data_IF_364947590815
#
_entry.id   IF_364947590815
#
_cell.length_a   1.000
_cell.length_b   1.000
_cell.length_c   1.000
_cell.angle_alpha   90.00
_cell.angle_beta   90.00
_cell.angle_gamma   90.00
#
_symmetry.space_group_name_H-M   'P 1'
#
loop_
_entity.id
_entity.type
_entity.pdbx_description
1 polymer ?
#
# COMPACT_ATOMS: atom_id res chain seq x y z
N UNK A 1 11.19 -5.42 13.92
CA UNK A 1 10.85 -3.71 13.72
C UNK A 1 9.65 -3.78 12.40
N UNK A 2 7.95 -3.31 12.48
CA UNK A 2 7.92 -3.39 11.69
C UNK A 2 7.93 -1.56 10.77
N UNK A 3 7.66 -1.67 9.67
CA UNK A 3 7.67 0.03 8.84
C UNK A 3 6.11 -0.38 8.37
N UNK A 4 5.27 1.17 8.41
CA UNK A 4 4.00 1.20 7.76
C UNK A 4 4.22 2.79 7.27
N UNK A 5 4.19 2.24 5.69
CA UNK A 5 3.92 3.50 5.01
C UNK A 5 2.63 3.47 4.28
N UNK A 6 2.20 4.30 4.46
CA UNK A 6 0.94 5.10 4.40
C UNK A 6 0.79 6.76 3.60
N UNK A 7 -0.24 6.87 3.07
CA UNK A 7 0.02 8.62 3.01
C UNK A 7 0.17 9.57 4.54
N UNK A 8 0.28 10.67 3.88
CA UNK A 8 0.66 11.95 4.94
C UNK A 8 -0.42 11.78 6.00
N UNK A 9 -1.96 11.78 5.10
CA UNK A 9 -2.64 11.38 6.04
C UNK A 9 -3.37 10.51 7.03
N UNK A 10 -3.04 9.35 6.50
CA UNK A 10 -2.87 8.05 7.17
C UNK A 10 -2.21 8.17 8.09
N UNK A 11 -1.07 7.82 7.87
CA UNK A 11 0.07 8.11 9.06
C UNK A 11 -0.45 8.95 10.55
N UNK A 12 -0.55 10.07 10.01
CA UNK A 12 -0.99 10.96 11.18
C UNK A 12 -2.76 10.45 12.02
N UNK A 13 -3.49 9.75 11.36
CA UNK A 13 -4.29 9.41 12.14
C UNK A 13 -4.68 8.47 13.56
N UNK A 14 -4.90 9.26 14.58
CA UNK A 14 -5.33 8.05 15.74
C UNK A 14 -5.44 6.93 15.91
N UNK A 15 -6.06 6.01 14.77
CA UNK A 15 -6.22 4.94 15.13
C UNK A 15 -4.92 3.81 14.56
N UNK A 16 -4.06 4.60 13.86
CA UNK A 16 -2.50 3.87 13.40
C UNK A 16 -1.94 3.63 14.54
N UNK A 17 -2.18 4.30 15.47
CA UNK A 17 -1.35 4.35 16.81
C UNK A 17 -1.91 3.41 17.87
N UNK A 18 -3.35 3.27 17.99
CA UNK A 18 -3.99 2.62 18.82
C UNK A 18 -3.91 0.88 17.73
N UNK A 19 -4.08 0.92 16.43
CA UNK A 19 -3.56 -0.50 15.87
C UNK A 19 -2.69 -1.00 16.37
N UNK A 20 -1.32 0.27 16.40
CA UNK A 20 -0.13 -0.27 17.09
C UNK A 20 -0.13 -0.91 18.66
N UNK A 21 -0.51 -0.29 19.17
CA UNK A 21 -0.76 -0.75 20.87
C UNK A 21 -1.52 -2.16 21.19
N UNK A 22 -2.30 -2.31 20.24
CA UNK A 22 -3.62 -3.17 20.12
C UNK A 22 -3.10 -4.96 19.27
N UNK A 23 -2.04 -4.50 18.39
CA UNK A 23 -1.70 -5.89 17.45
C UNK A 23 -0.42 -5.97 17.38
N UNK A 24 0.60 -4.92 17.91
CA UNK A 24 2.34 -5.26 17.77
C UNK A 24 2.65 -4.21 19.35
N UNK A 25 2.22 -4.82 20.39
CA UNK A 25 2.67 -3.51 21.62
C UNK A 25 4.22 -4.05 21.93
N UNK A 26 4.40 -5.21 21.36
CA UNK A 26 5.64 -6.20 21.39
C UNK A 26 6.95 -5.63 20.53
N UNK A 27 6.57 -4.81 19.24
CA UNK A 27 7.43 -4.14 18.26
C UNK A 27 7.54 -2.91 18.16
N UNK A 28 8.81 -2.75 18.06
CA UNK A 28 9.11 -1.28 17.48
C UNK A 28 7.97 -1.19 16.29
N UNK A 29 7.23 -0.02 16.01
CA UNK A 29 6.44 0.78 14.52
C UNK A 29 6.94 1.95 14.27
N UNK A 30 7.22 2.08 13.08
CA UNK A 30 7.95 2.92 12.58
C UNK A 30 6.86 3.29 11.29
N UNK A 31 6.47 5.03 11.30
CA UNK A 31 5.88 5.06 10.63
C UNK A 31 6.44 6.00 9.20
N UNK A 32 6.34 5.97 8.02
CA UNK A 32 6.88 7.30 6.70
C UNK A 32 5.44 7.28 6.22
N UNK A 33 5.03 8.65 5.79
CA UNK A 33 4.10 8.87 4.79
C UNK A 33 4.52 9.42 3.75
N UNK A 34 4.09 8.81 2.12
CA UNK A 34 4.82 9.27 0.99
C UNK A 34 3.56 9.71 0.39
N UNK A 35 3.35 10.74 -0.63
CA UNK A 35 2.62 11.46 -1.33
C UNK A 35 3.07 10.89 -2.78
N UNK A 36 4.40 10.43 -2.70
CA UNK A 36 5.49 10.28 -3.79
C UNK A 36 5.03 8.99 -4.84
N UNK A 37 4.46 7.61 -3.54
CA UNK A 37 4.59 6.51 -3.65
C UNK A 37 3.06 6.52 -4.58
N UNK A 38 1.89 7.33 -3.98
CA UNK A 38 0.77 7.22 -4.99
C UNK A 38 0.93 7.89 -6.06
N UNK A 39 2.01 8.94 -6.74
CA UNK A 39 1.74 9.45 -7.64
C UNK A 39 2.68 8.54 -8.68
N UNK A 40 3.79 7.58 -8.24
CA UNK A 40 4.25 6.85 -8.99
C UNK A 40 3.58 5.42 -9.24
N UNK A 41 2.41 5.05 -8.34
CA UNK A 41 1.83 4.03 -8.35
C UNK A 41 0.63 4.77 -9.66
N UNK A 42 0.17 5.22 -9.66
CA UNK A 42 -0.47 6.05 -11.02
C UNK A 42 -0.48 6.23 -11.89
N UNK A 43 1.24 6.39 -12.29
CA UNK A 43 2.16 6.64 -13.26
C UNK A 43 2.36 5.17 -13.42
N UNK A 44 2.36 3.92 -12.85
CA UNK A 44 2.89 2.72 -13.42
C UNK A 44 1.49 1.97 -14.42
N UNK A 45 0.68 2.65 -13.11
CA UNK A 45 -1.12 2.34 -13.92
C UNK A 45 -1.05 2.73 -15.24
N UNK A 46 -0.80 4.00 -16.12
CA UNK A 46 -0.71 4.98 -17.06
C UNK A 46 0.22 4.08 -18.49
N UNK A 47 1.07 3.13 -17.85
CA UNK A 47 2.23 2.94 -18.39
C UNK A 47 3.30 3.39 -18.36
N UNK A 48 3.59 4.10 -17.41
CA UNK A 48 4.88 4.74 -17.58
C UNK A 48 5.82 3.44 -16.31
N UNK A 49 6.86 3.61 -17.10
CA UNK A 49 7.75 2.81 -16.31
C UNK A 49 8.44 3.10 -15.12
N UNK A 50 8.17 2.88 -13.93
CA UNK A 50 9.02 2.94 -12.36
C UNK A 50 10.02 1.77 -12.25
N UNK A 51 10.48 2.32 -11.77
CA UNK A 51 12.12 1.15 -11.01
C UNK A 51 12.08 1.56 -9.79
N UNK A 52 12.69 0.39 -9.07
CA UNK A 52 13.25 0.47 -7.96
C UNK A 52 14.04 1.66 -7.25
N UNK A 53 14.51 2.52 -8.36
CA UNK A 53 15.61 3.59 -8.06
C UNK A 53 14.30 4.79 -7.32
N UNK A 54 13.40 4.73 -7.96
CA UNK A 54 12.11 5.58 -7.93
C UNK A 54 11.73 5.44 -6.74
N UNK A 55 11.42 4.23 -6.05
CA UNK A 55 11.13 3.73 -4.59
C UNK A 55 11.60 4.17 -3.90
N UNK A 56 12.89 3.48 -4.11
CA UNK A 56 14.63 3.77 -2.99
C UNK A 56 14.29 4.99 -1.84
N UNK A 57 14.44 6.46 -2.33
CA UNK A 57 14.00 7.20 -1.41
C UNK A 57 12.84 7.22 -0.36
N UNK A 58 12.09 6.41 -0.61
CA UNK A 58 10.12 6.72 -0.09
C UNK A 58 10.75 5.44 1.01
N UNK A 59 11.51 4.36 0.49
CA UNK A 59 11.74 3.11 1.67
C UNK A 59 13.33 3.92 2.78
N UNK A 60 13.87 4.74 2.41
CA UNK A 60 14.58 5.60 3.25
C UNK A 60 14.14 6.11 4.34
N UNK A 61 12.46 6.92 3.70
CA UNK A 61 12.23 7.47 5.06
C UNK A 61 11.79 6.72 6.14
N UNK A 62 11.55 5.13 5.83
CA UNK A 62 11.57 4.29 7.05
C UNK A 62 12.95 3.69 7.44
N UNK A 63 13.50 3.36 6.85
CA UNK A 63 15.00 2.63 7.62
C UNK A 63 16.11 3.99 7.80
N UNK A 64 15.98 4.84 7.27
CA UNK A 64 16.93 6.32 7.98
C UNK A 64 16.68 6.74 9.26
N UNK A 65 15.16 5.95 9.85
CA UNK A 65 14.98 6.23 11.28
C UNK A 65 15.89 5.50 12.22
N UNK A 66 15.46 5.91 13.71
CA UNK A 66 16.04 5.11 14.60
C UNK A 66 16.02 4.16 14.57
N UNK A 67 16.96 2.53 14.25
CA UNK A 67 15.98 1.38 14.22
C UNK A 67 15.17 0.63 12.97
N UNK A 68 15.60 1.69 12.06
CA UNK A 68 14.58 1.20 11.03
C UNK A 68 15.74 0.15 10.47
N UNK A 69 16.97 -0.36 10.62
CA UNK A 69 18.22 -0.68 9.73
C UNK A 69 17.21 -2.25 10.26
N UNK A 70 16.90 -2.55 11.29
CA UNK A 70 15.77 -3.58 11.93
C UNK A 70 14.39 -3.96 11.35
N UNK A 71 13.99 -2.95 10.25
CA UNK A 71 12.72 -3.57 9.70
C UNK A 71 12.72 -4.84 8.74
N UNK A 72 12.12 -5.92 9.56
CA UNK A 72 11.82 -6.89 8.50
C UNK A 72 10.45 -6.72 8.15
N UNK A 73 9.57 -6.15 8.28
CA UNK A 73 8.07 -6.10 7.72
C UNK A 73 7.91 -4.34 7.83
N UNK A 74 7.37 -4.50 5.96
CA UNK A 74 6.57 -3.42 6.03
C UNK A 74 5.30 -3.67 5.61
N UNK A 75 4.05 -3.11 5.81
CA UNK A 75 2.76 -2.59 5.95
C UNK A 75 2.29 -1.65 5.04
N UNK A 76 1.48 -2.26 4.25
CA UNK A 76 1.78 -0.61 2.95
C UNK A 76 -0.06 -0.60 3.40
N UNK A 77 0.11 0.53 3.69
CA UNK A 77 -1.60 0.85 4.60
C UNK A 77 -1.77 1.89 3.87
N UNK A 78 -1.87 1.75 1.83
CA UNK A 78 -2.62 2.76 0.83
C UNK A 78 -2.75 1.75 -0.34
N UNK A 79 -3.92 1.92 -0.61
CA UNK A 79 -4.31 1.07 -1.80
C UNK A 79 -3.42 1.18 -3.18
N UNK A 80 -2.80 2.12 -3.36
CA UNK A 80 -1.64 2.19 -4.52
C UNK A 80 -0.44 1.44 -4.19
N UNK A 81 -0.23 1.17 -2.53
CA UNK A 81 1.25 0.98 -2.86
C UNK A 81 1.56 -0.65 -3.09
N UNK A 82 0.51 -1.92 -3.12
CA UNK A 82 0.40 -2.81 -3.59
C UNK A 82 1.02 -2.99 -5.27
N UNK A 83 0.56 -2.41 -5.62
CA UNK A 83 0.43 -1.69 -7.34
C UNK A 83 2.00 -1.32 -7.42
N UNK A 84 3.11 -1.05 -6.84
CA UNK A 84 4.59 -1.22 -6.44
C UNK A 84 5.63 -2.13 -6.47
N UNK A 85 4.95 -2.81 -5.43
CA UNK A 85 5.54 -4.21 -4.86
C UNK A 85 6.96 -5.01 -5.73
N UNK A 86 6.62 -4.84 -6.59
CA UNK A 86 7.48 -5.61 -7.85
C UNK A 86 8.84 -4.54 -6.95
N UNK A 87 8.98 -3.63 -7.29
CA UNK A 87 9.84 -2.37 -6.98
C UNK A 87 10.54 -2.26 -5.96
N UNK A 88 9.47 -2.04 -5.10
CA UNK A 88 9.80 -2.15 -3.41
C UNK A 88 10.40 -3.44 -3.14
N UNK A 89 10.13 -4.46 -3.65
CA UNK A 89 10.96 -6.19 -3.44
C UNK A 89 11.93 -5.81 -4.31
N UNK A 90 12.35 -5.18 -5.10
CA UNK A 90 13.50 -5.41 -5.75
C UNK A 90 14.49 -4.38 -5.27
N UNK A 91 13.86 -3.36 -4.49
CA UNK A 91 14.73 -2.01 -3.80
C UNK A 91 15.30 -2.69 -2.16
N UNK A 92 14.54 -3.63 -1.80
CA UNK A 92 14.65 -4.34 -0.29
C UNK A 92 14.23 -5.94 -0.57
N UNK A 93 14.92 -6.89 -1.14
CA UNK A 93 14.90 -8.07 -1.00
C UNK A 93 14.77 -8.57 -0.01
N UNK A 94 15.16 -8.42 1.02
CA UNK A 94 15.06 -8.85 2.97
C UNK A 94 14.09 -8.55 3.47
N UNK A 95 13.04 -7.70 3.35
CA UNK A 95 12.06 -7.24 3.54
C UNK A 95 10.68 -7.72 3.38
N UNK A 96 9.97 -7.92 4.21
CA UNK A 96 8.22 -8.69 3.70
C UNK A 96 7.78 -7.82 2.98
N UNK A 97 6.67 -7.39 2.69
CA UNK A 97 5.51 -6.80 2.40
C UNK A 97 4.72 -7.12 2.43
N UNK A 98 3.64 -6.46 3.55
CA UNK A 98 2.23 -7.02 3.57
C UNK A 98 1.00 -5.55 3.70
N UNK A 99 -0.11 -6.43 2.75
CA UNK A 99 -1.31 -5.19 2.70
C UNK A 99 -2.01 -6.00 3.00
N UNK A 100 -3.53 -5.24 2.98
CA UNK A 100 -4.80 -4.79 2.88
C UNK A 100 -5.66 -6.35 2.67
N UNK A 101 -5.14 -6.05 1.07
CA UNK A 101 -6.23 -6.61 0.18
C UNK A 101 -6.65 -8.06 0.45
N UNK A 102 -6.13 -8.87 0.54
CA UNK A 102 -6.11 -10.56 1.18
C UNK A 102 -7.03 -10.43 2.08
N UNK A 103 -7.11 -9.73 3.11
CA UNK A 103 -7.65 -9.82 4.07
C UNK A 103 -8.75 -8.89 4.05
N UNK A 104 -8.79 -8.10 3.44
CA UNK A 104 -10.45 -7.45 2.61
C UNK A 104 -11.58 -8.17 1.90
N UNK A 105 -10.36 -9.28 1.17
CA UNK A 105 -11.00 -9.77 0.53
C UNK A 105 -11.93 -11.09 0.91
N UNK A 106 -11.15 -11.41 2.23
CA UNK A 106 -11.51 -13.05 2.91
C UNK A 106 -12.87 -11.88 3.63
N UNK A 107 -12.81 -10.81 4.23
CA UNK A 107 -13.70 -10.49 4.59
C UNK A 107 -14.99 -10.28 4.05
N UNK A 108 -15.10 -9.13 2.67
CA UNK A 108 -16.08 -9.49 2.14
C UNK A 108 -16.69 -10.87 1.32
N UNK A 109 -16.06 -11.93 1.10
CA UNK A 109 -16.21 -13.10 0.78
C UNK A 109 -17.32 -13.84 2.17
N UNK A 110 -16.92 -13.77 3.14
CA UNK A 110 -17.93 -13.99 4.76
C UNK A 110 -19.02 -13.26 4.51
N UNK A 111 -18.54 -11.86 4.51
CA UNK A 111 -20.26 -11.33 4.63
C UNK A 111 -21.29 -11.24 3.39
N UNK A 112 -21.00 -11.79 1.74
CA UNK A 112 -21.65 -11.85 1.15
C UNK A 112 -22.03 -13.48 1.02
N UNK A 113 -21.23 -14.75 1.80
CA UNK A 113 -21.37 -15.96 2.40
C UNK A 113 -22.14 -16.53 0.60
N UNK A 114 -22.98 -17.19 0.76
CA UNK A 114 -23.65 -18.08 -0.92
C UNK A 114 -24.29 -17.25 -1.34
N UNK A 115 -24.38 -15.76 -1.25
CA UNK A 115 -24.56 -15.13 -2.36
C UNK A 115 -23.84 -13.87 -3.18
N UNK A 116 -22.52 -15.00 -3.17
CA UNK A 116 -21.72 -14.80 -4.36
C UNK A 116 -21.71 -15.99 -5.67
N UNK A 117 -22.58 -15.33 -6.49
CA UNK A 117 -23.00 -15.72 -7.68
C UNK A 117 -21.74 -16.08 -8.30
N UNK A 118 -22.34 -17.53 -9.20
CA UNK A 118 -21.12 -17.49 -10.53
C UNK A 118 -21.89 -16.56 -11.83
N UNK A 119 -21.61 -15.20 -11.63
CA UNK A 119 -22.04 -14.25 -12.35
C UNK A 119 -20.55 -14.15 -13.46
N UNK A 120 -20.76 -13.61 -14.45
CA UNK A 120 -19.55 -13.13 -15.20
C UNK A 120 -20.13 -11.72 -15.01
N UNK A 121 -19.66 -10.86 -13.89
CA UNK A 121 -19.58 -9.43 -13.09
C UNK A 121 -19.47 -8.55 -14.29
N UNK A 122 -20.37 -7.45 -14.34
CA UNK A 122 -19.96 -6.49 -15.55
C UNK A 122 -19.63 -5.23 -14.67
N UNK A 123 -18.27 -4.80 -14.74
CA UNK A 123 -18.03 -3.65 -13.94
C UNK A 123 -18.41 -2.28 -14.47
N UNK A 124 -18.21 -1.27 -14.35
CA UNK A 124 -18.80 -0.03 -14.29
C UNK A 124 -17.45 0.81 -13.54
N UNK A 125 -16.96 1.56 -14.17
CA UNK A 125 -16.28 2.84 -13.92
C UNK A 125 -17.09 4.07 -14.28
N UNK A 126 -17.24 4.71 -13.21
CA UNK A 126 -17.50 6.26 -13.01
C UNK A 126 -16.34 7.41 -12.69
N UNK A 127 -16.16 8.39 -13.81
CA UNK A 127 -15.12 8.95 -13.02
C UNK A 127 -16.02 10.45 -12.90
N UNK A 128 -14.93 11.40 -11.98
CA UNK A 128 -15.74 12.34 -11.72
C UNK A 128 -15.32 13.61 -12.67
N UNK A 129 -14.31 13.48 -13.31
CA UNK A 129 -13.72 14.31 -14.03
C UNK A 129 -13.29 13.06 -15.30
N UNK A 130 -13.03 13.86 -16.52
CA UNK A 130 -12.60 13.32 -17.82
C UNK A 130 -11.20 14.05 -18.50
N UNK A 131 -10.27 13.33 -18.41
CA UNK A 131 -8.94 13.98 -19.37
C UNK A 131 -8.66 12.85 -19.65
N UNK A 132 -7.22 13.16 -20.35
CA UNK A 132 -6.42 12.11 -21.33
C UNK A 132 -5.43 11.10 -19.86
N UNK A 133 -5.50 11.29 -18.70
CA UNK A 133 -5.17 10.55 -17.77
C UNK A 133 -6.19 9.59 -17.22
N UNK A 134 -7.19 9.85 -17.27
CA UNK A 134 -8.48 9.10 -17.03
C UNK A 134 -9.07 7.80 -18.43
N UNK A 135 -8.41 8.68 -19.98
CA UNK A 135 -8.80 7.65 -20.81
C UNK A 135 -7.34 6.43 -21.17
N UNK A 136 -6.53 7.12 -20.32
CA UNK A 136 -5.44 6.10 -20.29
C UNK A 136 -5.97 4.40 -18.97
N UNK A 137 -6.41 4.66 -18.39
CA UNK A 137 -7.38 3.89 -16.95
C UNK A 137 -8.55 3.32 -17.71
N UNK A 138 -9.02 3.38 -19.15
CA UNK A 138 -10.36 2.90 -19.75
C UNK A 138 -10.20 1.67 -20.46
#
# INVERSE_FOLDING_TARGET
VIGVLGTQATVRQPYVARLSADHAADCTVLLHGSARLVELAEASLRGDAVTAADVAPELAGLTGQPGGDRIDQVVLACTHFPLLLPQLQDCAPAMGFVDGGPGIARRVAHLLGERGGEGAGRGRALFTRHDEQVDALA
#
